data_IF_471368380591
#
_entry.id   IF_471368380591
#
_cell.length_a   1.000
_cell.length_b   1.000
_cell.length_c   1.000
_cell.angle_alpha   90.00
_cell.angle_beta   90.00
_cell.angle_gamma   90.00
#
_symmetry.space_group_name_H-M   'P 1'
#
loop_
_entity.id
_entity.type
_entity.pdbx_description
1 polymer ?
#
# COMPACT_ATOMS: atom_id res chain seq x y z
N UNK A 1 -25.64 4.64 -27.53
CA UNK A 1 -27.09 4.79 -26.52
C UNK A 1 -26.27 4.64 -25.02
N UNK A 2 -26.40 5.60 -24.58
CA UNK A 2 -25.35 5.89 -23.51
C UNK A 2 -26.79 5.57 -22.14
N UNK A 3 -26.87 4.08 -21.60
CA UNK A 3 -27.18 3.78 -20.53
C UNK A 3 -27.19 4.35 -19.12
N UNK A 4 -28.16 5.88 -18.79
CA UNK A 4 -28.41 6.70 -17.87
C UNK A 4 -28.02 5.07 -16.52
N UNK A 5 -26.91 5.32 -15.45
CA UNK A 5 -26.58 3.95 -14.93
C UNK A 5 -27.33 4.72 -13.45
N UNK A 6 -28.54 4.22 -12.86
CA UNK A 6 -28.91 4.62 -12.06
C UNK A 6 -28.16 5.03 -10.55
N UNK A 7 -28.13 6.23 -10.05
CA UNK A 7 -27.06 6.72 -9.08
C UNK A 7 -26.51 5.82 -7.89
N UNK A 8 -27.69 4.87 -7.58
CA UNK A 8 -27.32 3.50 -6.76
C UNK A 8 -26.52 2.68 -7.02
N UNK A 9 -26.34 2.77 -8.25
CA UNK A 9 -25.09 1.87 -9.09
C UNK A 9 -23.66 2.12 -8.92
N UNK A 10 -23.56 3.64 -8.61
CA UNK A 10 -22.21 4.34 -8.90
C UNK A 10 -21.48 3.33 -7.56
N UNK A 11 -19.99 3.20 -7.45
CA UNK A 11 -19.52 2.52 -6.19
C UNK A 11 -18.98 3.40 -5.16
N UNK A 12 -18.57 4.67 -5.82
CA UNK A 12 -18.76 5.70 -4.40
C UNK A 12 -19.75 5.70 -3.73
N UNK A 13 -20.71 5.70 -4.53
CA UNK A 13 -22.57 5.97 -3.04
C UNK A 13 -22.29 4.41 -2.63
N UNK A 14 -22.07 3.58 -2.87
CA UNK A 14 -22.57 2.26 -2.19
C UNK A 14 -20.86 1.71 -1.08
N UNK A 15 -19.39 2.38 -1.36
CA UNK A 15 -18.91 3.17 -0.24
C UNK A 15 -19.15 3.50 0.90
N UNK A 16 -19.81 4.69 0.36
CA UNK A 16 -20.48 6.13 1.40
C UNK A 16 -21.56 5.04 2.17
N UNK A 17 -22.51 4.55 1.74
CA UNK A 17 -23.28 3.69 1.83
C UNK A 17 -23.35 2.69 3.30
N UNK A 18 -22.08 2.04 2.74
CA UNK A 18 -21.46 1.02 3.35
C UNK A 18 -21.05 1.33 4.90
N UNK A 19 -20.37 2.60 4.45
CA UNK A 19 -19.64 3.08 5.91
C UNK A 19 -20.41 3.66 6.63
N UNK A 20 -21.02 4.01 6.32
CA UNK A 20 -22.83 4.70 6.96
C UNK A 20 -23.65 3.89 7.79
N UNK A 21 -23.74 2.35 7.22
CA UNK A 21 -24.09 1.05 7.23
C UNK A 21 -23.12 0.68 8.70
N UNK A 22 -22.21 0.19 8.35
CA UNK A 22 -20.99 -0.12 9.19
C UNK A 22 -20.59 0.91 10.84
N UNK A 23 -21.19 2.21 10.96
CA UNK A 23 -21.03 2.67 11.80
C UNK A 23 -22.36 2.96 12.76
N UNK A 24 -23.82 2.91 11.85
CA UNK A 24 -24.83 2.51 12.69
C UNK A 24 -24.83 1.08 12.88
N UNK A 25 -24.26 -0.04 12.63
CA UNK A 25 -24.63 -0.60 13.58
C UNK A 25 -23.33 -1.11 14.60
N UNK A 26 -22.47 -0.66 14.29
CA UNK A 26 -21.44 -0.09 15.42
C UNK A 26 -21.63 0.79 16.59
N UNK A 27 -22.61 1.45 15.81
CA UNK A 27 -23.73 2.33 17.41
C UNK A 27 -24.83 1.25 18.04
N UNK A 28 -26.02 0.76 17.07
CA UNK A 28 -26.87 0.16 17.51
C UNK A 28 -26.36 -1.22 18.13
N UNK A 29 -25.56 -2.38 17.64
CA UNK A 29 -25.69 -3.44 18.49
C UNK A 29 -23.78 -3.61 18.12
N UNK A 30 -22.81 -3.48 19.20
CA UNK A 30 -21.77 -3.43 18.84
C UNK A 30 -21.10 -4.76 19.17
N UNK A 31 -21.71 -5.71 19.54
CA UNK A 31 -21.43 -7.25 19.60
C UNK A 31 -21.59 -8.03 18.18
N UNK A 32 -22.45 -7.16 17.55
CA UNK A 32 -22.40 -8.11 15.74
C UNK A 32 -21.65 -7.19 15.28
N UNK A 33 -21.12 -5.88 15.71
CA UNK A 33 -20.46 -5.15 14.66
C UNK A 33 -18.94 -5.67 15.12
N UNK A 34 -18.72 -6.35 16.18
CA UNK A 34 -17.26 -7.00 16.57
C UNK A 34 -17.04 -8.36 15.69
N UNK A 35 -18.74 -8.76 15.36
CA UNK A 35 -18.74 -10.12 14.92
C UNK A 35 -18.58 -10.51 13.76
N UNK A 36 -18.99 -8.82 12.79
CA UNK A 36 -18.54 -8.82 11.53
C UNK A 36 -17.04 -8.55 11.02
N UNK A 37 -16.53 -8.60 12.00
CA UNK A 37 -14.58 -8.60 11.79
C UNK A 37 -13.77 -9.56 10.60
N UNK A 38 -14.74 -10.70 10.61
CA UNK A 38 -13.95 -11.43 9.87
C UNK A 38 -14.38 -11.06 8.35
N UNK A 39 -15.24 -10.06 8.44
CA UNK A 39 -15.48 -9.76 6.55
C UNK A 39 -15.04 -8.76 6.21
N UNK A 40 -14.64 -7.45 7.00
CA UNK A 40 -12.95 -7.12 7.13
C UNK A 40 -11.90 -7.65 6.79
N UNK A 41 -11.81 -8.77 7.83
CA UNK A 41 -10.05 -9.43 7.90
C UNK A 41 -10.08 -10.27 5.86
N UNK A 42 -11.25 -10.97 5.66
CA UNK A 42 -11.32 -11.61 4.19
C UNK A 42 -11.09 -10.44 2.92
N UNK A 43 -11.64 -9.12 3.04
CA UNK A 43 -11.80 -8.25 2.08
C UNK A 43 -10.54 -7.59 2.23
N UNK A 44 -9.62 -6.94 3.26
CA UNK A 44 -7.93 -6.77 3.19
C UNK A 44 -7.16 -8.26 2.58
N UNK A 45 -7.41 -9.74 3.05
CA UNK A 45 -6.96 -10.90 2.32
C UNK A 45 -7.13 -10.68 1.06
N UNK A 46 -7.92 -10.53 0.35
CA UNK A 46 -8.64 -10.39 -1.17
C UNK A 46 -7.64 -9.32 -1.68
N UNK A 47 -7.33 -8.28 -1.16
CA UNK A 47 -6.57 -7.03 -1.56
C UNK A 47 -5.20 -7.14 -1.51
N UNK A 48 -4.52 -7.97 -0.08
CA UNK A 48 -3.07 -7.90 0.05
C UNK A 48 -2.86 -9.18 -0.91
N UNK A 49 -3.56 -9.84 -1.21
CA UNK A 49 -3.15 -11.16 -2.50
C UNK A 49 -3.50 -10.82 -3.76
N UNK A 50 -3.63 -9.47 -4.50
CA UNK A 50 -3.37 -9.30 -5.47
C UNK A 50 -2.13 -8.05 -5.78
N UNK A 51 -1.94 -7.47 -4.60
CA UNK A 51 -0.87 -6.36 -4.42
C UNK A 51 0.47 -6.99 -5.50
N UNK A 52 0.97 -8.13 -5.45
CA UNK A 52 1.87 -8.69 -5.22
C UNK A 52 2.03 -8.77 -6.96
N UNK A 53 0.21 -9.69 -7.50
CA UNK A 53 0.89 -9.60 -9.38
C UNK A 53 0.76 -8.81 -9.80
N UNK A 54 -0.40 -7.23 -9.15
CA UNK A 54 -0.53 -6.35 -9.81
C UNK A 54 0.54 -5.57 -9.85
N UNK A 55 1.66 -5.06 -9.10
CA UNK A 55 2.85 -4.58 -8.83
C UNK A 55 3.67 -5.06 -9.80
N UNK A 56 3.50 -6.36 -10.12
CA UNK A 56 4.56 -7.27 -10.86
C UNK A 56 4.00 -6.71 -12.39
N UNK A 57 3.06 -6.83 -12.92
CA UNK A 57 2.33 -6.88 -14.47
C UNK A 57 2.95 -5.21 -14.48
N UNK A 58 2.19 -4.52 -13.51
CA UNK A 58 2.20 -2.86 -13.80
C UNK A 58 3.03 -2.49 -13.99
N UNK A 59 4.64 -2.91 -13.59
CA UNK A 59 5.68 -2.33 -13.28
C UNK A 59 6.19 -2.75 -14.24
N UNK A 60 6.58 -4.28 -14.54
CA UNK A 60 7.01 -4.95 -16.02
C UNK A 60 6.03 -3.98 -16.89
N UNK A 61 5.14 -4.00 -17.41
CA UNK A 61 4.31 -3.57 -18.61
C UNK A 61 4.79 -2.16 -18.75
N UNK A 62 4.97 -1.71 -17.39
CA UNK A 62 5.16 0.39 -17.63
C UNK A 62 6.59 0.33 -18.35
N UNK A 63 7.66 -0.35 -17.86
CA UNK A 63 8.85 0.09 -17.83
C UNK A 63 9.47 -0.74 -19.23
N UNK A 64 8.67 -1.72 -19.71
CA UNK A 64 8.79 -2.57 -21.18
C UNK A 64 8.60 -1.27 -22.20
N UNK A 65 6.87 -0.77 -21.59
CA UNK A 65 6.03 -0.02 -22.94
C UNK A 65 7.35 1.42 -23.27
N UNK A 66 7.88 1.35 -22.42
CA UNK A 66 9.10 3.08 -22.50
C UNK A 66 10.09 2.81 -23.14
N UNK A 67 10.28 2.64 -24.43
CA UNK A 67 11.46 2.11 -25.78
C UNK A 67 12.45 3.17 -25.13
N UNK A 68 12.67 3.48 -24.30
CA UNK A 68 13.72 4.11 -24.04
C UNK A 68 14.75 4.00 -22.25
N UNK A 69 15.16 3.58 -22.04
CA UNK A 69 15.50 3.08 -20.62
C UNK A 69 16.16 4.11 -20.21
N UNK A 70 16.84 5.44 -20.57
CA UNK A 70 17.23 6.56 -19.77
C UNK A 70 16.24 7.63 -19.57
N UNK A 71 15.09 7.03 -19.98
CA UNK A 71 13.69 7.93 -20.17
C UNK A 71 13.07 7.64 -18.73
N UNK A 72 12.78 5.75 -18.90
CA UNK A 72 12.97 5.22 -17.67
C UNK A 72 13.52 5.69 -15.80
N UNK A 73 14.79 5.76 -16.12
CA UNK A 73 15.56 6.06 -14.69
C UNK A 73 15.68 7.52 -14.80
N UNK A 74 14.88 8.66 -15.83
CA UNK A 74 14.79 10.10 -15.67
C UNK A 74 13.29 10.12 -14.68
N UNK A 75 12.23 9.35 -15.42
CA UNK A 75 10.71 9.65 -14.68
C UNK A 75 11.09 9.22 -13.15
N UNK A 76 11.57 7.91 -12.85
CA UNK A 76 12.11 7.28 -11.06
C UNK A 76 12.54 8.09 -10.53
N UNK A 77 13.62 9.04 -11.13
CA UNK A 77 14.29 9.98 -10.50
C UNK A 77 13.39 10.98 -9.61
N UNK A 78 12.34 11.42 -10.77
CA UNK A 78 11.77 12.72 -11.19
C UNK A 78 10.68 12.18 -9.61
N UNK A 79 10.01 10.63 -10.19
CA UNK A 79 9.32 10.21 -9.17
C UNK A 79 9.09 10.11 -7.72
N UNK A 80 10.55 10.09 -7.28
CA UNK A 80 11.55 9.77 -6.00
C UNK A 80 11.52 11.18 -5.20
N UNK A 81 11.57 12.30 -6.34
CA UNK A 81 12.05 13.55 -5.36
C UNK A 81 10.34 14.00 -5.01
N UNK A 82 9.70 13.83 -6.04
CA UNK A 82 8.48 14.16 -5.54
C UNK A 82 7.44 13.66 -4.72
N UNK A 83 7.64 12.13 -4.38
CA UNK A 83 7.32 11.39 -3.77
C UNK A 83 7.89 11.95 -2.43
N UNK A 84 8.86 12.28 -2.22
CA UNK A 84 9.61 12.33 -1.33
C UNK A 84 9.42 14.14 -0.65
N UNK A 85 9.14 15.07 -1.62
CA UNK A 85 8.69 16.37 -0.92
C UNK A 85 7.57 16.19 -0.84
N UNK A 86 6.21 15.57 -1.52
CA UNK A 86 5.24 15.54 -1.05
C UNK A 86 5.08 14.88 0.38
N UNK A 87 5.47 13.83 0.50
CA UNK A 87 5.48 13.24 1.62
C UNK A 87 5.75 13.82 2.65
N UNK A 88 6.92 14.18 2.53
CA UNK A 88 7.57 15.48 3.65
C UNK A 88 6.35 16.54 4.28
N UNK A 89 6.08 17.05 2.85
CA UNK A 89 4.63 18.31 3.28
C UNK A 89 3.97 18.07 3.98
N UNK A 90 3.31 16.50 3.58
CA UNK A 90 1.81 15.40 3.95
C UNK A 90 2.66 15.56 5.36
N UNK A 91 3.32 15.11 6.05
CA UNK A 91 3.74 14.45 7.85
C UNK A 91 4.00 16.02 8.09
N UNK A 92 4.75 17.17 7.73
CA UNK A 92 4.70 18.29 8.19
C UNK A 92 3.00 18.84 8.31
N UNK A 93 2.38 19.01 7.63
CA UNK A 93 0.93 19.56 7.79
C UNK A 93 0.07 18.71 8.32
N UNK A 94 0.36 17.12 8.56
CA UNK A 94 -0.47 16.21 9.69
C UNK A 94 0.00 16.63 11.29
N UNK A 95 1.60 16.64 11.12
CA UNK A 95 2.26 17.03 12.44
C UNK A 95 1.73 18.32 12.92
N UNK A 96 1.21 19.23 12.07
CA UNK A 96 1.00 20.93 12.20
C UNK A 96 -0.88 20.55 13.20
N UNK A 97 -1.24 20.05 12.29
CA UNK A 97 -3.26 19.70 12.66
C UNK A 97 -3.08 19.14 14.02
N UNK A 98 -2.27 18.11 14.43
CA UNK A 98 -2.50 17.07 15.94
C UNK A 98 -2.08 17.54 16.64
N UNK A 99 -0.77 18.81 16.27
CA UNK A 99 -0.81 19.66 17.52
C UNK A 99 -1.33 20.93 17.77
N UNK A 100 -1.69 21.82 16.58
CA UNK A 100 -2.92 22.45 16.94
C UNK A 100 -3.98 22.34 17.51
N UNK A 101 -4.83 20.86 16.97
CA UNK A 101 -5.88 20.65 17.24
C UNK A 101 -6.12 20.10 18.45
N UNK A 102 -4.95 19.19 18.68
CA UNK A 102 -4.59 18.34 19.87
C UNK A 102 -6.28 17.06 19.96
N UNK A 103 -6.10 16.10 18.32
CA UNK A 103 -7.29 15.19 18.66
C UNK A 103 -7.00 13.90 19.34
N UNK A 104 -8.05 13.72 20.32
CA UNK A 104 -7.93 13.15 21.49
C UNK A 104 -7.06 13.71 23.00
N UNK A 105 -7.03 15.58 23.26
CA UNK A 105 -7.39 15.82 24.07
C UNK A 105 -9.18 15.69 24.86
N UNK A 106 -8.59 15.07 26.02
CA UNK A 106 -10.50 14.82 26.36
C UNK A 106 -10.30 13.16 26.13
N UNK A 107 -9.68 12.24 25.85
CA UNK A 107 -9.87 11.01 25.83
C UNK A 107 -9.09 11.09 27.42
N UNK A 108 -10.38 9.95 28.18
CA UNK A 108 -9.99 9.79 29.17
C UNK A 108 -9.13 8.87 29.55
N UNK A 109 -7.87 8.97 28.94
CA UNK A 109 -6.93 7.75 28.43
C UNK A 109 -5.70 8.27 29.63
N UNK A 110 -5.30 7.55 30.66
CA UNK A 110 -4.41 7.65 31.69
C UNK A 110 -2.92 7.20 30.61
N UNK A 111 -2.03 8.21 30.93
CA UNK A 111 -0.95 6.91 30.27
C UNK A 111 -0.23 5.68 30.75
N UNK A 112 -0.30 6.26 32.30
CA UNK A 112 0.43 5.64 33.03
C UNK A 112 -0.37 3.95 33.12
N UNK A 113 -1.63 3.96 32.83
CA UNK A 113 -2.52 2.64 32.79
C UNK A 113 -2.85 2.11 31.44
N UNK A 114 -1.87 2.74 30.50
CA UNK A 114 -1.67 1.65 29.19
C UNK A 114 -0.66 1.06 29.14
N UNK A 115 -1.11 -0.50 29.26
CA UNK A 115 -0.12 -1.47 28.85
C UNK A 115 1.24 -1.70 27.84
N UNK A 116 2.22 -1.10 27.80
CA UNK A 116 2.77 -1.00 26.95
C UNK A 116 3.23 -2.21 26.53
N UNK A 117 3.19 -3.25 27.15
CA UNK A 117 3.65 -4.62 26.47
C UNK A 117 3.53 -4.47 25.09
N UNK A 118 2.22 -4.71 24.68
CA UNK A 118 1.56 -4.62 23.70
C UNK A 118 2.27 -4.01 22.65
N UNK A 119 2.83 -2.71 22.98
CA UNK A 119 4.00 -1.91 22.00
C UNK A 119 5.30 -1.78 22.18
N UNK A 120 5.90 -2.73 22.89
CA UNK A 120 7.02 -2.93 22.64
C UNK A 120 8.07 -3.90 21.90
N UNK A 121 7.20 -4.25 21.17
CA UNK A 121 7.79 -4.71 20.25
C UNK A 121 7.99 -4.18 18.90
N UNK A 122 7.04 -3.17 18.79
CA UNK A 122 7.15 -2.00 17.59
C UNK A 122 8.35 -0.98 17.91
N UNK A 123 8.08 -0.34 19.28
CA UNK A 123 9.31 0.73 19.52
C UNK A 123 10.76 -0.09 19.82
N UNK A 124 11.02 -1.83 19.94
CA UNK A 124 12.07 -2.33 19.87
C UNK A 124 12.61 -2.29 18.40
N UNK A 125 11.77 -2.85 17.80
CA UNK A 125 11.79 -2.69 16.19
C UNK A 125 12.24 -1.23 15.59
N UNK A 126 11.58 -0.26 15.81
CA UNK A 126 11.78 1.08 15.64
C UNK A 126 13.24 1.61 15.89
N UNK A 127 14.00 1.27 16.65
CA UNK A 127 14.97 1.41 16.75
C UNK A 127 16.52 0.54 16.32
N UNK A 128 15.88 -0.60 15.72
CA UNK A 128 16.74 -1.70 15.02
C UNK A 128 17.65 -1.66 13.60
N UNK A 129 15.59 -0.84 12.82
CA UNK A 129 16.47 -0.73 11.07
C UNK A 129 17.30 0.21 11.27
N UNK A 130 18.61 -0.75 10.71
CA UNK A 130 19.56 0.71 10.50
C UNK A 130 19.39 0.80 8.43
N UNK A 131 19.96 1.45 8.36
CA UNK A 131 19.72 1.92 6.67
C UNK A 131 20.27 0.86 5.89
N UNK A 132 21.94 0.07 6.28
CA UNK A 132 22.01 -1.21 5.58
C UNK A 132 21.05 -2.10 5.54
N UNK A 133 20.54 -2.76 6.79
CA UNK A 133 19.43 -3.38 7.21
C UNK A 133 18.51 -3.36 6.16
N UNK A 134 17.62 -2.47 6.18
CA UNK A 134 16.39 -1.76 4.79
C UNK A 134 17.24 -2.09 3.45
N UNK A 135 18.12 -1.58 2.66
CA UNK A 135 18.57 -1.84 1.63
C UNK A 135 18.99 -3.04 1.56
N UNK A 136 19.55 -4.08 2.19
CA UNK A 136 19.64 -5.68 2.41
C UNK A 136 17.81 -5.85 2.42
N UNK A 137 17.03 -5.84 2.98
CA UNK A 137 15.71 -6.30 3.02
C UNK A 137 15.09 -6.34 1.60
N UNK A 138 15.38 -5.21 0.87
CA UNK A 138 15.41 -4.98 -0.39
C UNK A 138 15.20 -6.19 -1.79
N UNK A 139 16.45 -6.71 -1.48
CA UNK A 139 16.84 -8.02 -2.19
C UNK A 139 16.26 -9.52 -1.52
N UNK A 140 15.34 -9.80 -1.99
CA UNK A 140 14.74 -10.99 -1.66
C UNK A 140 15.50 -12.16 -1.76
N UNK A 141 15.72 -13.09 -0.13
CA UNK A 141 16.60 -14.77 -0.30
C UNK A 141 16.07 -15.43 -1.45
N UNK A 142 14.28 -15.60 -2.09
CA UNK A 142 13.91 -16.39 -3.12
C UNK A 142 13.29 -15.22 -3.93
N UNK A 143 12.87 -15.51 -5.37
CA UNK A 143 11.68 -14.47 -5.81
C UNK A 143 10.20 -15.66 -5.31
N UNK A 144 9.92 -16.81 -5.25
CA UNK A 144 8.59 -17.12 -4.58
C UNK A 144 8.53 -16.43 -3.47
N UNK A 145 9.44 -16.71 -2.31
CA UNK A 145 9.31 -16.44 -1.07
C UNK A 145 8.82 -14.66 -1.30
N UNK A 146 9.15 -13.76 -1.90
CA UNK A 146 8.73 -12.43 -2.00
C UNK A 146 7.38 -11.92 -2.09
N UNK A 147 7.12 -13.42 -3.21
CA UNK A 147 5.00 -12.89 -4.05
C UNK A 147 4.71 -13.92 -2.80
N UNK A 148 4.85 -15.18 -2.24
CA UNK A 148 4.66 -15.63 -0.86
C UNK A 148 4.19 -14.95 0.12
N UNK A 149 4.89 -14.16 0.39
CA UNK A 149 4.91 -13.07 1.88
C UNK A 149 4.02 -11.88 1.68
N UNK A 150 3.73 -11.87 -0.04
CA UNK A 150 3.46 -9.98 0.23
C UNK A 150 4.74 -9.04 0.44
N UNK A 151 6.26 -9.31 0.04
CA UNK A 151 6.68 -8.36 0.53
C UNK A 151 6.96 -7.04 -0.88
N UNK A 152 6.09 -6.11 -0.56
CA UNK A 152 5.99 -5.21 -2.05
C UNK A 152 7.37 -4.82 -2.19
N UNK A 153 7.82 -3.85 -1.28
CA UNK A 153 9.66 -4.12 -1.93
C UNK A 153 10.11 -4.74 -2.65
N UNK A 154 10.09 -6.07 -2.16
CA UNK A 154 11.22 -7.50 -3.09
C UNK A 154 10.58 -7.50 -4.63
N UNK A 155 9.25 -7.05 -4.12
CA UNK A 155 8.48 -7.94 -5.49
C UNK A 155 8.87 -6.30 -6.88
N UNK A 156 8.91 -5.56 -5.94
CA UNK A 156 9.05 -4.14 -6.66
C UNK A 156 10.78 -4.23 -7.54
N UNK A 157 11.37 -4.54 -6.22
CA UNK A 157 12.57 -5.07 -7.18
C UNK A 157 13.17 -6.19 -8.37
N UNK A 158 12.50 -6.90 -7.77
CA UNK A 158 12.40 -8.05 -8.73
C UNK A 158 11.99 -7.85 -10.15
N UNK A 159 10.81 -7.05 -10.22
CA UNK A 159 10.24 -6.47 -11.27
C UNK A 159 10.78 -5.62 -12.04
N UNK A 160 11.74 -4.51 -11.22
CA UNK A 160 12.25 -3.50 -12.39
C UNK A 160 13.66 -4.59 -12.99
N UNK A 161 14.29 -5.30 -12.24
CA UNK A 161 15.20 -6.39 -12.81
C UNK A 161 14.75 -7.19 -14.29
N UNK A 162 13.94 -8.26 -14.16
CA UNK A 162 12.64 -8.25 -15.14
C UNK A 162 12.50 -7.90 -16.21
N UNK A 163 11.91 -6.17 -15.72
CA UNK A 163 11.41 -5.57 -17.03
C UNK A 163 13.08 -5.06 -17.87
N UNK A 164 14.13 -4.63 -16.98
CA UNK A 164 15.16 -4.45 -18.15
C UNK A 164 15.73 -5.57 -18.61
N UNK A 165 15.56 -7.01 -18.25
CA UNK A 165 16.13 -8.02 -18.76
C UNK A 165 15.08 -8.39 -20.10
N UNK A 166 14.02 -8.17 -19.79
CA UNK A 166 12.58 -8.14 -21.23
C UNK A 166 12.79 -7.19 -21.86
N UNK A 167 13.02 -5.66 -21.80
CA UNK A 167 13.37 -4.77 -22.73
C UNK A 167 14.28 -5.06 -23.47
N UNK A 168 15.71 -5.76 -23.24
CA UNK A 168 17.17 -6.36 -23.76
C UNK A 168 17.07 -7.06 -24.37
N UNK A 169 15.70 -8.23 -24.08
CA UNK A 169 15.31 -9.28 -25.23
C UNK A 169 14.92 -8.90 -27.02
N UNK A 170 13.86 -7.58 -26.82
CA UNK A 170 13.13 -7.06 -28.11
C UNK A 170 12.54 -7.83 -28.33
N UNK A 171 12.53 -7.92 -29.84
CA UNK A 171 11.19 -8.91 -30.31
C UNK A 171 10.81 -10.48 -29.82
N UNK A 172 12.05 -11.03 -29.58
CA UNK A 172 11.98 -12.39 -28.16
C UNK A 172 11.17 -11.79 -27.38
N UNK A 173 11.13 -10.96 -27.08
CA UNK A 173 10.79 -10.45 -25.51
C UNK A 173 8.81 -10.63 -25.50
N UNK A 174 8.22 -9.50 -26.72
CA UNK A 174 7.64 -9.50 -27.07
C UNK A 174 6.05 -10.51 -26.59
N UNK A 175 6.08 -11.30 -26.97
CA UNK A 175 4.93 -12.76 -26.80
C UNK A 175 4.84 -12.87 -25.40
N UNK A 176 5.50 -12.02 -24.35
CA UNK A 176 5.24 -12.33 -22.83
C UNK A 176 4.57 -10.47 -22.13
N UNK A 177 4.82 -9.73 -23.30
CA UNK A 177 4.48 -8.18 -22.84
C UNK A 177 2.85 -8.10 -23.37
N UNK A 178 2.45 -8.85 -24.57
CA UNK A 178 0.88 -8.42 -25.51
C UNK A 178 0.41 -9.37 -24.85
N UNK A 179 0.07 -10.13 -23.91
CA UNK A 179 -1.27 -10.85 -23.07
C UNK A 179 -1.75 -9.81 -22.46
#
# INVERSE_FOLDING_TARGET
>A
MYYAVRFYRHLYFQVWSAILAGILLGYLDPRLAVRMKPLGDAFIKVIRMLIAPIIFCTVVHGIVGMKDLKRVGRVAIKALIYFEVVTTLALVVGLLLVNVWGPGAGMNVDPGTIDTTSIQSYTSQAGQQSVSEFVMHIIPATIVGAFAEGEILQVLFFSVLFAFALSLLGERGRPLVTM
#
